data_IF_518457804556
#
_entry.id   IF_518457804556
#
_cell.length_a   1.000
_cell.length_b   1.000
_cell.length_c   1.000
_cell.angle_alpha   90.00
_cell.angle_beta   90.00
_cell.angle_gamma   90.00
#
_symmetry.space_group_name_H-M   'P 1'
#
loop_
_entity.id
_entity.type
_entity.pdbx_description
1 polymer ?
#
# COMPACT_ATOMS: atom_id res chain seq x y z
N UNK A 1 -9.90 -17.71 22.28
CA UNK A 1 -10.04 -16.75 21.52
C UNK A 1 -11.51 -17.21 21.12
N UNK A 2 -13.12 -16.19 21.30
CA UNK A 2 -13.75 -16.87 20.68
C UNK A 2 -14.04 -16.48 19.23
N UNK A 3 -14.58 -17.49 18.67
CA UNK A 3 -14.77 -18.20 17.40
C UNK A 3 -16.48 -17.41 17.13
N UNK A 4 -16.33 -15.58 16.77
CA UNK A 4 -17.69 -14.92 16.84
C UNK A 4 -17.67 -15.57 15.41
N UNK A 5 -19.05 -16.84 15.28
CA UNK A 5 -19.23 -17.12 14.19
C UNK A 5 -19.72 -15.89 13.02
N UNK A 6 -19.75 -16.00 11.58
CA UNK A 6 -19.16 -15.12 10.45
C UNK A 6 -21.22 -14.88 10.71
N UNK A 7 -21.50 -13.81 10.78
CA UNK A 7 -22.92 -13.40 10.45
C UNK A 7 -23.55 -13.98 9.18
N UNK A 8 -22.76 -14.30 8.08
CA UNK A 8 -22.88 -14.92 6.95
C UNK A 8 -22.34 -16.07 6.46
N UNK A 9 -22.67 -17.03 6.85
CA UNK A 9 -21.07 -18.35 6.62
C UNK A 9 -21.36 -18.39 5.34
N UNK A 10 -21.86 -18.50 4.39
CA UNK A 10 -22.25 -18.77 2.35
C UNK A 10 -21.47 -17.05 2.22
N UNK A 11 -21.47 -16.00 2.71
CA UNK A 11 -20.63 -14.88 2.22
C UNK A 11 -19.70 -14.55 2.28
N UNK A 12 -18.48 -15.15 3.04
CA UNK A 12 -17.29 -15.24 3.71
C UNK A 12 -16.59 -13.44 3.83
N UNK A 13 -16.37 -13.29 1.83
CA UNK A 13 -16.06 -12.23 1.85
C UNK A 13 -16.80 -11.03 2.28
N UNK A 14 -17.57 -11.00 3.02
CA UNK A 14 -18.29 -9.73 3.44
C UNK A 14 -17.86 -9.19 4.99
N UNK A 15 -17.41 -10.35 5.61
CA UNK A 15 -16.66 -10.24 6.73
C UNK A 15 -15.05 -9.78 6.67
N UNK A 16 -14.80 -10.06 5.39
CA UNK A 16 -13.32 -10.05 6.06
C UNK A 16 -12.93 -8.33 4.99
N UNK A 17 -14.31 -7.78 4.07
CA UNK A 17 -14.17 -6.36 3.79
C UNK A 17 -15.62 -5.97 3.15
N UNK A 18 -15.68 -4.88 3.59
CA UNK A 18 -17.12 -4.25 3.34
C UNK A 18 -16.54 -4.10 1.40
N UNK A 19 -16.90 -5.24 0.52
CA UNK A 19 -16.76 -4.77 -0.51
C UNK A 19 -18.23 -4.26 -1.40
N UNK A 20 -19.11 -4.14 -0.63
CA UNK A 20 -20.38 -3.92 -0.90
C UNK A 20 -20.10 -1.98 -0.98
N UNK A 21 -19.54 -1.43 -0.50
CA UNK A 21 -19.10 0.11 -0.51
C UNK A 21 -18.25 -0.27 -1.40
N UNK A 22 -17.40 -1.41 -1.83
CA UNK A 22 -15.89 -1.42 -1.80
C UNK A 22 -15.93 -1.83 -3.74
N UNK A 23 -17.16 -1.58 -4.28
CA UNK A 23 -17.17 -1.49 -5.87
C UNK A 23 -16.17 -0.21 -6.38
N UNK A 24 -16.19 0.66 -5.46
CA UNK A 24 -14.89 1.73 -5.52
C UNK A 24 -13.71 1.17 -4.02
N UNK A 25 -12.61 0.29 -4.07
CA UNK A 25 -11.56 -0.03 -3.33
C UNK A 25 -10.36 1.14 -3.67
N UNK A 26 -10.42 1.91 -2.47
CA UNK A 26 -9.70 2.73 -2.55
C UNK A 26 -8.51 1.59 -2.21
N UNK A 27 -7.44 1.18 -2.67
CA UNK A 27 -6.51 0.60 -2.38
C UNK A 27 -5.80 0.35 -1.11
N UNK A 28 -5.64 -1.02 -0.54
CA UNK A 28 -5.18 -0.94 0.36
C UNK A 28 -4.08 -0.03 1.51
N UNK A 29 -3.61 1.03 0.96
CA UNK A 29 -3.23 2.03 1.66
C UNK A 29 -4.21 3.17 2.42
N UNK A 30 -5.18 2.66 2.35
CA UNK A 30 -6.18 3.93 2.84
C UNK A 30 -6.29 3.44 4.27
N UNK A 31 -5.48 2.58 5.01
CA UNK A 31 -5.07 2.81 6.33
C UNK A 31 -4.14 3.56 6.47
N UNK A 32 -3.57 4.23 5.70
CA UNK A 32 -3.07 5.38 6.09
C UNK A 32 -3.50 7.04 5.94
N UNK A 33 -4.58 7.02 5.46
CA UNK A 33 -5.75 8.43 5.58
C UNK A 33 -6.21 8.37 6.99
N UNK A 34 -5.70 7.72 7.93
CA UNK A 34 -5.75 7.86 9.46
C UNK A 34 -4.48 8.18 9.89
N UNK A 35 -3.71 7.93 9.19
CA UNK A 35 -2.26 8.60 10.08
C UNK A 35 -1.35 8.92 9.03
N UNK A 36 -2.26 10.28 8.12
CA UNK A 36 -1.92 11.53 8.32
C UNK A 36 -1.59 12.53 9.29
N UNK A 37 -2.28 12.33 10.12
CA UNK A 37 -2.43 13.40 11.20
C UNK A 37 -0.34 13.05 11.76
N UNK A 38 -0.40 11.62 12.27
CA UNK A 38 1.06 11.24 12.66
C UNK A 38 2.43 11.98 12.09
N UNK A 39 1.95 11.71 10.67
CA UNK A 39 3.06 12.26 9.92
C UNK A 39 3.35 13.90 10.16
N UNK A 40 1.92 14.47 9.77
CA UNK A 40 2.31 15.92 10.35
C UNK A 40 2.70 16.21 11.62
N UNK A 41 2.05 15.62 12.73
CA UNK A 41 2.75 15.85 14.06
C UNK A 41 4.19 15.75 14.16
N UNK A 42 4.33 14.36 13.51
CA UNK A 42 6.20 13.81 13.34
C UNK A 42 7.05 14.93 12.73
N UNK A 43 6.65 15.52 11.91
CA UNK A 43 7.10 17.08 11.07
C UNK A 43 7.45 17.87 11.62
N UNK A 44 6.15 18.61 12.61
CA UNK A 44 5.84 19.63 13.42
C UNK A 44 7.02 19.48 14.65
N UNK A 45 7.19 18.20 15.00
CA UNK A 45 8.15 17.67 16.18
C UNK A 45 9.96 17.72 15.26
N UNK A 46 9.78 17.54 13.93
CA UNK A 46 11.01 17.79 13.91
C UNK A 46 11.64 19.08 13.40
N UNK A 47 10.66 19.72 12.74
CA UNK A 47 10.81 21.24 12.31
C UNK A 47 11.06 22.15 13.78
N UNK A 48 10.17 21.77 14.98
CA UNK A 48 10.26 22.45 16.50
C UNK A 48 12.08 21.93 17.16
N UNK A 49 12.88 20.36 16.87
CA UNK A 49 14.33 20.29 16.73
C UNK A 49 15.02 20.42 16.37
N UNK A 50 14.70 20.98 15.01
CA UNK A 50 15.90 21.68 14.14
C UNK A 50 15.63 23.39 14.93
N UNK A 51 14.83 23.98 14.18
CA UNK A 51 14.53 25.34 15.24
C UNK A 51 15.19 25.22 16.57
N UNK A 52 15.73 24.05 17.72
CA UNK A 52 15.61 24.11 18.76
C UNK A 52 17.70 24.19 18.23
N UNK A 53 17.62 23.36 17.93
CA UNK A 53 19.36 23.12 17.31
C UNK A 53 19.80 24.72 16.39
N UNK A 54 19.07 24.88 15.74
CA UNK A 54 19.82 26.15 15.18
C UNK A 54 19.54 27.15 16.18
N UNK A 55 18.64 27.04 17.19
CA UNK A 55 19.14 28.48 18.27
C UNK A 55 20.19 27.93 19.13
N UNK A 56 20.46 27.12 19.43
CA UNK A 56 21.54 26.72 20.52
C UNK A 56 23.24 27.20 19.54
N UNK A 57 23.01 26.49 18.11
CA UNK A 57 23.89 26.90 17.06
C UNK A 57 24.48 28.45 16.98
N UNK A 58 23.41 29.10 17.06
CA UNK A 58 23.78 30.43 17.02
C UNK A 58 24.38 31.16 18.26
N UNK A 59 23.84 30.70 19.59
CA UNK A 59 24.20 31.18 20.66
C UNK A 59 25.91 30.84 20.90
N UNK A 60 25.94 29.62 20.52
CA UNK A 60 27.63 28.75 20.31
C UNK A 60 28.44 29.23 19.30
N UNK A 61 27.85 30.04 18.62
CA UNK A 61 28.71 30.26 17.63
C UNK A 61 29.84 31.11 17.89
N UNK A 62 31.12 30.64 17.90
CA UNK A 62 32.75 30.94 18.16
C UNK A 62 33.18 30.26 19.36
N UNK A 63 32.34 30.11 20.25
CA UNK A 63 32.81 29.50 21.74
C UNK A 63 33.54 27.63 21.71
N UNK A 64 34.72 27.95 20.89
CA UNK A 64 35.92 26.39 20.99
C UNK A 64 34.94 25.92 20.17
N UNK A 65 35.69 24.60 20.50
CA UNK A 65 35.41 22.59 19.95
C UNK A 65 34.25 22.33 20.34
N UNK A 66 33.20 23.20 21.06
CA UNK A 66 31.73 22.65 21.71
C UNK A 66 31.08 23.38 20.69
N UNK A 67 31.14 24.97 20.38
CA UNK A 67 30.28 25.43 19.37
C UNK A 67 30.34 24.81 17.74
N UNK A 68 31.80 23.94 17.45
CA UNK A 68 31.98 23.33 16.26
C UNK A 68 30.59 21.88 16.00
N UNK A 69 30.69 21.63 16.81
CA UNK A 69 30.13 20.26 17.59
C UNK A 69 28.42 20.37 17.26
N UNK A 70 28.01 21.21 17.69
CA UNK A 70 26.73 21.93 17.82
C UNK A 70 26.29 22.96 16.55
N UNK A 71 26.97 23.09 15.76
CA UNK A 71 26.79 23.41 14.04
C UNK A 71 26.57 22.17 13.42
N UNK A 72 27.70 21.46 13.43
CA UNK A 72 27.62 20.49 12.73
C UNK A 72 26.20 19.51 13.38
N UNK A 73 25.90 19.22 14.11
CA UNK A 73 24.87 18.59 15.02
C UNK A 73 23.27 19.44 14.22
N UNK A 74 23.26 20.40 14.20
CA UNK A 74 22.51 21.03 13.52
C UNK A 74 22.44 21.27 12.29
N UNK A 75 23.43 21.37 11.40
CA UNK A 75 23.30 21.37 10.27
C UNK A 75 23.00 20.28 9.61
N UNK A 76 23.31 18.44 10.21
CA UNK A 76 22.84 17.14 10.16
C UNK A 76 21.15 17.41 10.34
N UNK A 77 20.54 17.90 11.81
CA UNK A 77 19.28 17.40 11.60
C UNK A 77 18.57 18.66 10.76
N UNK A 78 19.18 20.19 10.07
CA UNK A 78 18.37 20.61 9.11
C UNK A 78 18.57 19.55 7.73
N UNK A 79 19.40 19.02 7.31
CA UNK A 79 19.45 18.46 6.27
C UNK A 79 18.49 17.59 6.72
N UNK A 80 17.90 16.33 7.31
CA UNK A 80 17.37 15.56 7.83
C UNK A 80 16.02 15.97 7.78
N UNK A 81 15.68 17.42 7.93
CA UNK A 81 14.57 18.07 7.94
C UNK A 81 14.15 18.25 6.47
N UNK A 82 14.70 18.89 5.60
CA UNK A 82 15.19 19.06 4.32
C UNK A 82 14.78 17.58 3.34
N UNK A 83 15.44 16.52 4.03
CA UNK A 83 14.94 15.52 3.06
C UNK A 83 14.03 14.75 3.52
N UNK A 84 13.10 14.89 4.60
CA UNK A 84 11.63 14.65 5.02
C UNK A 84 10.78 15.31 4.43
N UNK A 85 10.67 16.44 4.14
CA UNK A 85 9.95 17.60 3.70
C UNK A 85 9.98 17.01 2.24
N UNK A 86 11.06 16.77 1.37
CA UNK A 86 11.71 16.65 -0.45
C UNK A 86 10.57 15.57 -0.44
N UNK A 87 10.42 14.58 0.28
CA UNK A 87 10.00 12.82 0.53
C UNK A 87 8.49 13.31 0.58
N UNK A 88 8.16 14.05 1.38
CA UNK A 88 6.48 14.71 1.83
C UNK A 88 6.00 15.54 0.48
N UNK A 89 6.65 16.48 0.11
CA UNK A 89 6.39 17.14 -1.21
C UNK A 89 6.37 15.74 -2.40
N UNK A 90 7.02 15.25 -2.59
CA UNK A 90 6.69 14.15 -4.07
C UNK A 90 5.72 13.02 -3.28
N UNK A 91 5.67 12.83 -2.52
CA UNK A 91 4.04 11.96 -2.14
C UNK A 91 2.96 13.19 -2.55
N UNK A 92 2.83 14.46 -1.98
CA UNK A 92 2.01 14.90 -2.14
C UNK A 92 1.54 15.46 -3.49
N UNK A 93 2.71 15.70 -4.47
CA UNK A 93 2.41 15.86 -5.36
C UNK A 93 2.61 14.16 -6.54
N UNK A 94 2.60 13.35 -5.82
CA UNK A 94 1.95 11.98 -6.95
C UNK A 94 0.15 12.18 -6.27
N UNK A 95 0.43 12.28 -5.26
CA UNK A 95 -1.23 12.42 -4.71
C UNK A 95 -2.31 13.34 -5.60
N UNK A 96 -1.85 14.50 -5.92
CA UNK A 96 -2.01 15.60 -6.90
C UNK A 96 -1.99 15.11 -8.00
N UNK A 97 -1.28 14.47 -9.07
CA UNK A 97 -1.13 14.52 -10.60
C UNK A 97 -2.11 13.08 -10.59
N UNK A 98 -2.03 12.24 -9.51
CA UNK A 98 -2.95 10.61 -9.90
C UNK A 98 -4.22 10.67 -9.40
N UNK A 99 -4.43 11.30 -8.37
CA UNK A 99 -5.55 11.10 -7.44
C UNK A 99 -5.49 10.44 -6.51
N UNK A 100 -6.61 9.95 -6.40
CA UNK A 100 -6.87 8.47 -5.17
C UNK A 100 -7.54 7.79 -6.88
N UNK A 101 -6.49 6.49 -6.66
CA UNK A 101 -6.65 5.31 -7.41
C UNK A 101 -8.07 4.27 -6.82
N UNK A 102 -9.14 4.16 -7.87
CA UNK A 102 -9.82 3.06 -7.85
C UNK A 102 -10.13 2.11 -8.39
N UNK A 103 -10.21 0.90 -7.88
CA UNK A 103 -10.73 -0.06 -8.83
C UNK A 103 -12.17 -0.57 -8.69
N UNK A 104 -12.77 -0.76 -10.12
CA UNK A 104 -14.53 -0.94 -9.93
C UNK A 104 -14.04 -2.69 -10.65
N UNK A 105 -14.57 -3.22 -9.63
CA UNK A 105 -14.62 -5.30 -10.43
C UNK A 105 -16.75 -4.94 -10.52
N UNK A 106 -16.50 -6.27 -11.90
CA UNK A 106 -17.69 -6.22 -12.25
C UNK A 106 -18.42 -7.36 -11.91
N UNK A 107 -17.86 -8.30 -11.17
CA UNK A 107 -18.43 -9.19 -9.83
C UNK A 107 -17.58 -9.49 -9.16
N UNK A 108 -18.50 -9.29 -7.44
CA UNK A 108 -17.37 -10.12 -6.39
C UNK A 108 -18.51 -10.75 -5.57
N UNK A 109 -18.15 -12.16 -4.87
CA UNK A 109 -16.57 -12.53 -5.27
C UNK A 109 -16.35 -12.62 -6.42
N UNK A 110 -15.04 -12.97 -7.42
CA UNK A 110 -14.78 -14.35 -8.13
C UNK A 110 -14.49 -14.64 -7.73
N UNK A 111 -14.57 -16.39 -8.76
CA UNK A 111 -14.19 -17.22 -8.33
C UNK A 111 -13.01 -18.59 -8.86
N UNK A 112 -12.27 -19.12 -8.17
CA UNK A 112 -11.43 -20.34 -8.82
C UNK A 112 -12.08 -20.13 -10.12
N UNK A 113 -11.52 -20.02 -11.18
CA UNK A 113 -12.07 -20.88 -12.99
C UNK A 113 -12.61 -19.75 -13.57
N UNK A 114 -13.23 -18.37 -12.62
CA UNK A 114 -14.14 -17.59 -13.85
C UNK A 114 -12.86 -16.25 -13.97
N UNK A 115 -13.05 -15.56 -14.51
CA UNK A 115 -12.46 -14.58 -15.50
C UNK A 115 -13.03 -13.25 -14.46
N UNK A 116 -12.00 -12.56 -13.64
CA UNK A 116 -11.61 -11.21 -13.26
C UNK A 116 -11.56 -10.69 -14.33
N UNK A 117 -13.04 -9.04 -14.25
CA UNK A 117 -12.80 -7.98 -14.70
C UNK A 117 -12.92 -7.13 -14.41
N UNK A 118 -12.05 -6.19 -14.30
CA UNK A 118 -11.98 -4.88 -13.21
C UNK A 118 -11.74 -4.02 -14.40
N UNK A 119 -12.17 -2.52 -13.88
CA UNK A 119 -11.70 -1.62 -14.38
C UNK A 119 -10.87 -0.05 -12.78
N UNK A 120 -9.95 0.17 -13.46
CA UNK A 120 -9.15 1.10 -12.73
C UNK A 120 -9.23 2.02 -13.11
N UNK A 121 -9.57 3.38 -12.36
CA UNK A 121 -10.12 4.58 -12.61
C UNK A 121 -8.94 5.57 -11.81
N UNK A 122 -7.97 5.98 -12.60
CA UNK A 122 -6.63 7.15 -12.26
C UNK A 122 -6.51 8.21 -12.47
N UNK A 123 -6.14 9.23 -12.23
CA UNK A 123 -6.01 10.27 -13.50
C UNK A 123 -4.67 10.00 -13.75
N UNK A 124 -4.09 10.45 -15.16
CA UNK A 124 -3.15 10.52 -16.09
C UNK A 124 -2.40 9.26 -16.61
N UNK A 125 -3.42 8.43 -16.13
CA UNK A 125 -2.93 7.16 -16.51
C UNK A 125 -2.52 7.11 -17.89
N UNK A 126 -3.35 7.36 -18.77
CA UNK A 126 -3.10 7.99 -20.07
C UNK A 126 -1.92 8.40 -20.57
N UNK A 127 -0.93 8.78 -20.03
CA UNK A 127 0.04 9.35 -20.26
C UNK A 127 1.00 8.29 -19.78
N UNK A 128 0.82 7.05 -19.60
CA UNK A 128 1.96 6.18 -19.42
C UNK A 128 2.58 5.70 -20.61
N UNK A 129 4.06 5.75 -20.59
CA UNK A 129 4.84 4.83 -21.76
C UNK A 129 4.75 3.84 -21.54
N UNK A 130 4.71 3.16 -20.56
CA UNK A 130 4.56 1.45 -20.38
C UNK A 130 3.58 1.01 -19.22
N UNK A 131 2.65 -0.12 -19.30
CA UNK A 131 1.56 -0.25 -18.19
C UNK A 131 2.23 -1.77 -18.46
N UNK A 132 2.59 -2.03 -16.51
CA UNK A 132 2.20 -3.46 -16.55
C UNK A 132 1.30 -3.42 -15.22
N UNK A 133 0.66 -4.61 -15.55
CA UNK A 133 -0.66 -4.95 -14.40
C UNK A 133 -0.40 -6.60 -14.20
N UNK A 134 -0.04 -6.35 -12.78
CA UNK A 134 0.24 -7.60 -12.16
C UNK A 134 -0.50 -8.43 -11.33
N UNK A 135 -0.98 -9.29 -11.76
CA UNK A 135 -2.09 -10.38 -10.01
C UNK A 135 -1.16 -10.97 -9.44
N UNK A 136 -1.50 -10.88 -8.11
CA UNK A 136 -0.46 -11.83 -7.54
C UNK A 136 -1.41 -12.70 -6.31
N UNK A 137 -1.08 -13.70 -5.70
CA UNK A 137 -1.18 -14.65 -4.60
C UNK A 137 -0.29 -13.74 -3.17
N UNK A 138 -0.58 -13.20 -2.15
CA UNK A 138 0.27 -12.95 -1.08
C UNK A 138 -0.51 -14.15 0.29
N UNK A 139 0.65 -14.61 0.86
CA UNK A 139 0.39 -15.02 1.91
C UNK A 139 1.41 -14.38 3.39
N UNK A 140 0.65 -14.21 3.82
CA UNK A 140 1.30 -12.97 5.46
C UNK A 140 2.27 -13.98 6.21
N UNK A 141 3.55 -14.09 6.33
CA UNK A 141 3.66 -14.70 7.11
C UNK A 141 4.37 -14.44 8.49
N UNK A 142 4.66 -14.74 9.62
CA UNK A 142 4.09 -14.02 11.02
C UNK A 142 5.45 -14.46 11.57
N UNK A 143 6.97 -13.58 11.43
CA UNK A 143 8.19 -14.15 12.01
C UNK A 143 7.50 -13.71 13.65
N UNK A 144 8.58 -13.95 14.68
CA UNK A 144 8.32 -13.47 15.84
C UNK A 144 9.97 -13.35 16.12
N UNK A 145 10.19 -12.26 16.05
CA UNK A 145 11.38 -11.65 15.76
C UNK A 145 11.65 -11.77 17.58
N UNK A 146 12.41 -12.50 18.68
CA UNK A 146 12.74 -12.68 19.89
C UNK A 146 13.39 -11.59 19.93
N UNK A 147 12.71 -9.95 20.70
CA UNK A 147 14.15 -9.16 21.48
C UNK A 147 15.00 -9.92 22.19
N UNK A 148 15.93 -9.27 22.76
CA UNK A 148 16.75 -10.03 24.14
C UNK A 148 16.38 -9.54 24.80
N UNK A 149 15.20 -8.64 24.45
CA UNK A 149 15.18 -7.27 26.07
C UNK A 149 13.66 -7.60 26.11
N UNK A 150 13.36 -9.06 26.63
CA UNK A 150 12.08 -9.66 27.24
C UNK A 150 10.57 -8.92 26.88
N UNK A 151 10.38 -8.55 25.86
CA UNK A 151 9.02 -8.12 25.51
C UNK A 151 8.92 -8.52 23.84
N UNK A 152 8.31 -9.48 23.62
CA UNK A 152 8.42 -10.07 22.27
C UNK A 152 7.29 -8.98 21.35
N UNK A 153 8.15 -8.07 20.36
CA UNK A 153 7.51 -7.35 19.56
C UNK A 153 7.45 -8.14 18.08
N UNK A 154 6.27 -9.00 17.94
CA UNK A 154 5.76 -9.16 17.05
C UNK A 154 5.77 -8.74 15.96
N UNK A 155 6.73 -8.96 14.76
CA UNK A 155 7.47 -8.01 13.46
C UNK A 155 6.30 -8.76 12.16
N UNK A 156 5.41 -8.46 12.15
CA UNK A 156 4.39 -8.65 10.67
C UNK A 156 5.66 -8.57 9.72
N UNK A 157 5.99 -9.78 9.22
CA UNK A 157 7.15 -9.61 7.82
C UNK A 157 6.10 -10.26 6.60
N UNK A 158 5.27 -9.82 5.91
CA UNK A 158 4.59 -9.82 4.54
C UNK A 158 5.01 -10.35 3.39
N UNK A 159 5.81 -11.79 3.63
CA UNK A 159 6.58 -12.31 2.15
C UNK A 159 5.48 -12.63 1.77
N UNK A 160 5.55 -12.71 0.29
CA UNK A 160 5.09 -13.06 -1.15
C UNK A 160 5.50 -14.74 -0.96
N UNK A 161 4.69 -15.69 -0.62
CA UNK A 161 5.16 -16.91 -0.67
C UNK A 161 4.10 -17.01 -1.87
N UNK A 162 4.40 -17.37 -3.14
CA UNK A 162 3.96 -18.71 -3.88
C UNK A 162 3.01 -17.17 -5.17
N UNK A 163 3.72 -16.49 -5.79
CA UNK A 163 3.70 -15.66 -6.50
C UNK A 163 2.81 -16.36 -8.02
N UNK A 164 1.76 -16.43 -8.08
CA UNK A 164 1.23 -16.80 -9.43
C UNK A 164 1.44 -15.21 -10.00
N UNK A 165 2.54 -15.36 -10.90
CA UNK A 165 2.52 -13.83 -11.60
C UNK A 165 1.58 -13.79 -12.89
N UNK A 166 0.55 -13.03 -13.51
CA UNK A 166 0.38 -12.97 -14.71
C UNK A 166 0.42 -11.34 -14.87
N UNK A 167 1.69 -11.47 -16.08
CA UNK A 167 2.05 -10.01 -16.33
C UNK A 167 1.29 -9.53 -17.46
N UNK A 168 0.52 -8.60 -17.74
CA UNK A 168 0.32 -8.54 -19.00
C UNK A 168 0.93 -7.13 -19.08
N UNK A 169 2.48 -7.34 -19.86
CA UNK A 169 3.08 -6.26 -20.54
C UNK A 169 2.74 -5.52 -21.65
N UNK A 170 2.96 -4.42 -22.08
CA UNK A 170 2.09 -4.10 -23.09
C UNK A 170 0.99 -3.51 -23.52
N UNK A 171 -0.10 -3.54 -22.36
CA UNK A 171 -1.84 -3.15 -22.85
C UNK A 171 -1.90 -2.21 -23.38
N UNK A 172 -1.49 -2.39 -24.89
CA UNK A 172 -1.91 -1.32 -25.79
C UNK A 172 -3.44 -0.91 -25.57
N UNK A 173 -3.88 -0.76 -24.61
CA UNK A 173 -4.91 0.04 -23.92
C UNK A 173 -5.03 1.62 -24.65
N UNK A 174 -6.64 1.46 -25.36
CA UNK A 174 -7.42 2.48 -25.59
C UNK A 174 -7.74 2.30 -23.92
N UNK A 175 -6.82 3.10 -23.11
CA UNK A 175 -7.23 4.13 -22.19
C UNK A 175 -8.08 4.90 -22.88
N UNK A 176 -9.32 4.62 -22.23
CA UNK A 176 -10.38 5.49 -22.53
C UNK A 176 -9.77 6.89 -21.95
N UNK A 177 -9.95 8.22 -22.73
CA UNK A 177 -9.68 9.60 -22.66
C UNK A 177 -10.22 10.15 -21.21
N UNK A 178 -11.19 9.37 -20.65
CA UNK A 178 -10.90 9.28 -18.79
C UNK A 178 -10.29 9.16 -18.00
N UNK A 179 -9.09 8.12 -18.16
CA UNK A 179 -8.31 7.67 -17.27
C UNK A 179 -8.74 6.21 -17.10
N UNK A 180 -9.70 5.60 -17.19
CA UNK A 180 -10.30 4.16 -16.97
C UNK A 180 -9.16 3.01 -17.93
N UNK A 181 -8.56 2.01 -17.29
CA UNK A 181 -8.23 0.93 -17.55
C UNK A 181 -8.89 -0.48 -17.72
N UNK A 182 -9.56 -1.03 -18.36
CA UNK A 182 -9.39 -2.33 -18.27
C UNK A 182 -8.83 -3.09 -18.07
N UNK A 183 -8.89 -4.12 -17.32
CA UNK A 183 -8.07 -5.15 -16.74
C UNK A 183 -8.99 -6.84 -16.65
N UNK A 184 -8.78 -7.50 -17.40
CA UNK A 184 -9.25 -8.91 -17.34
C UNK A 184 -7.91 -10.15 -17.16
N UNK A 185 -8.05 -10.99 -16.04
CA UNK A 185 -7.62 -12.17 -16.05
C UNK A 185 -7.87 -13.64 -16.16
N UNK A 186 -7.67 -14.47 -16.26
CA UNK A 186 -8.23 -16.01 -16.08
C UNK A 186 -7.95 -16.27 -15.00
N UNK A 187 -8.66 -16.62 -13.93
CA UNK A 187 -8.09 -16.96 -12.92
C UNK A 187 -7.86 -18.74 -13.00
N UNK A 188 -7.29 -19.33 -12.84
CA UNK A 188 -7.19 -20.65 -12.82
C UNK A 188 -8.22 -21.61 -11.84
N UNK A 189 -8.61 -22.32 -12.36
CA UNK A 189 -9.64 -23.03 -11.41
C UNK A 189 -8.69 -23.77 -9.97
N UNK A 190 -7.47 -24.54 -9.80
CA UNK A 190 -6.75 -24.63 -9.46
C UNK A 190 -6.40 -23.72 -8.02
N UNK A 191 -6.39 -22.11 -8.44
CA UNK A 191 -5.91 -20.88 -7.74
C UNK A 191 -6.87 -20.94 -6.07
N UNK A 192 -6.11 -20.96 -5.19
CA UNK A 192 -6.25 -20.41 -3.94
C UNK A 192 -7.48 -19.26 -3.81
N UNK A 193 -8.36 -19.59 -2.77
CA UNK A 193 -9.02 -18.98 -2.02
C UNK A 193 -8.83 -17.50 -1.54
N UNK A 194 -9.35 -16.44 -1.09
CA UNK A 194 -8.84 -15.87 -0.07
C UNK A 194 -9.04 -16.21 1.20
N UNK A 195 -8.11 -15.77 2.28
CA UNK A 195 -8.34 -16.59 3.83
C UNK A 195 -7.45 -15.20 4.85
N UNK A 196 -8.73 -14.24 4.65
CA UNK A 196 -8.36 -13.14 5.16
C UNK A 196 -8.41 -13.09 6.91
N UNK A 197 -9.64 -13.80 7.07
CA UNK A 197 -9.74 -14.21 8.48
C UNK A 197 -8.67 -15.22 9.21
N UNK A 198 -8.25 -15.84 8.62
CA UNK A 198 -7.07 -16.83 9.29
C UNK A 198 -5.81 -16.09 9.10
N UNK A 199 -4.72 -16.87 10.11
CA UNK A 199 -3.50 -16.55 10.52
C UNK A 199 -2.36 -17.78 10.01
N UNK A 200 -1.53 -17.37 8.79
CA UNK A 200 -1.02 -16.41 7.76
C UNK A 200 -2.22 -16.52 7.26
N UNK A 201 -2.54 -14.50 7.24
CA UNK A 201 -3.67 -14.35 6.07
C UNK A 201 -3.67 -14.40 4.58
N UNK A 202 -4.22 -15.24 3.79
CA UNK A 202 -3.76 -15.57 2.20
C UNK A 202 -4.85 -14.39 1.30
N UNK A 203 -4.44 -13.79 0.40
CA UNK A 203 -5.30 -13.18 -0.64
C UNK A 203 -4.41 -12.83 -1.79
N UNK A 204 -5.16 -12.17 -2.57
CA UNK A 204 -4.79 -11.36 -4.15
C UNK A 204 -4.56 -9.99 -3.67
N UNK A 205 -3.65 -9.57 -4.94
CA UNK A 205 -3.13 -8.22 -4.62
C UNK A 205 -3.06 -8.40 -6.10
N UNK A 206 -3.85 -6.89 -6.82
CA UNK A 206 -3.76 -6.61 -7.77
C UNK A 206 -2.76 -5.29 -8.02
N UNK A 207 -1.27 -5.55 -8.42
CA UNK A 207 -0.25 -4.08 -8.78
C UNK A 207 -0.56 -3.73 -9.83
N UNK A 208 -0.59 -2.06 -10.17
CA UNK A 208 -0.86 -1.47 -11.74
C UNK A 208 0.62 -0.88 -11.35
N UNK A 209 1.53 -0.85 -12.13
CA UNK A 209 2.54 -0.35 -12.67
C UNK A 209 2.77 0.32 -13.75
N UNK A 210 2.82 2.10 -13.88
CA UNK A 210 2.77 2.42 -14.94
C UNK A 210 4.13 3.20 -15.00
N UNK A 211 4.86 3.24 -16.18
CA UNK A 211 6.10 4.21 -16.30
C UNK A 211 5.83 5.41 -16.84
N UNK A 212 6.03 6.45 -16.26
CA UNK A 212 5.56 8.19 -16.34
C UNK A 212 6.85 8.77 -16.81
N UNK A 213 6.59 9.98 -17.80
CA UNK A 213 7.16 10.98 -17.46
C UNK A 213 7.20 11.69 -15.73
N UNK A 214 8.36 11.38 -15.29
CA UNK A 214 8.59 11.60 -13.88
C UNK A 214 8.91 10.99 -13.08
N UNK A 215 7.47 10.63 -12.31
CA UNK A 215 7.49 9.53 -11.04
C UNK A 215 6.33 8.58 -11.67
N UNK A 216 7.22 7.43 -11.68
CA UNK A 216 6.16 6.02 -11.67
C UNK A 216 5.24 5.77 -10.73
N UNK A 217 4.33 5.61 -11.29
CA UNK A 217 2.95 5.14 -10.66
C UNK A 217 2.72 3.70 -10.59
N UNK A 218 3.06 3.30 -8.60
CA UNK A 218 2.38 1.53 -8.81
C UNK A 218 1.60 2.04 -6.97
N UNK A 219 0.20 1.48 -7.93
CA UNK A 219 -0.82 0.97 -6.68
C UNK A 219 -0.83 -0.61 -6.57
N UNK A 220 -1.53 -1.08 -5.20
CA UNK A 220 -2.23 -2.58 -4.94
C UNK A 220 -3.27 -2.17 -4.87
N UNK A 221 -4.25 -3.06 -5.20
CA UNK A 221 -5.84 -3.35 -4.40
C UNK A 221 -5.86 -4.97 -4.21
N UNK A 222 -6.88 -4.88 -3.14
CA UNK A 222 -7.17 -6.45 -2.85
C UNK A 222 -7.78 -6.95 -4.20
N UNK A 223 -8.17 -8.15 -4.46
CA UNK A 223 -8.84 -8.49 -5.47
C UNK A 223 -9.96 -9.64 -4.69
N UNK A 224 -10.72 -10.24 -4.79
CA UNK A 224 -12.00 -10.83 -3.91
C UNK A 224 -12.17 -12.18 -4.47
N UNK A 225 -11.10 -12.75 -4.64
CA UNK A 225 -11.10 -14.31 -5.12
C UNK A 225 -11.69 -15.00 -3.85
N UNK A 226 -12.85 -15.67 -3.94
CA UNK A 226 -13.40 -16.44 -2.72
C UNK A 226 -14.20 -17.79 -3.65
N UNK A 227 -13.69 -19.24 -2.91
CA UNK A 227 -14.57 -20.29 -3.21
C UNK A 227 -15.94 -20.52 -2.31
N UNK A 228 -17.02 -20.93 -2.90
CA UNK A 228 -18.44 -21.14 -2.12
C UNK A 228 -18.31 -22.36 -0.96
N UNK A 229 -17.58 -23.17 -1.72
CA UNK A 229 -17.48 -24.25 -1.26
C UNK A 229 -16.69 -24.09 -0.04
N UNK A 230 -17.85 -24.23 1.19
CA UNK A 230 -17.16 -24.37 2.46
C UNK A 230 -16.34 -25.88 2.39
N UNK A 231 -14.50 -25.77 2.87
CA UNK A 231 -13.68 -26.66 2.93
C UNK A 231 -14.68 -27.43 3.99
N UNK A 232 -14.89 -28.98 3.66
CA UNK A 232 -15.70 -30.05 4.29
C UNK A 232 -14.43 -30.31 4.95
N UNK A 233 -14.83 -30.02 6.90
CA UNK A 233 -14.02 -30.17 7.98
C UNK A 233 -13.36 -31.36 8.00
#
# INVERSE_FOLDING_TARGET
>A
RRRTLLPHPSEPWRADYDWSRAMTLRGMRSRDARRWWVHVLGLGILLAMASISNWIAYDEWGNGIGGWVVLIMAFFMNLFAVLVIALAIRRLLMRLRYGLPRILFDRVPVRPGELLRARVITRGLSKADRLCVTLRYVVEVYGERKSSRGKGKQVIECQAHDTYEWVSEDVDAHLGGDGTLPIEFAIPESAPACQLHQRPARFWDLEVHAQMRGVDFVHRFAVPVYSLDLPAG
#
